data_IF_872114402680
#
_entry.id   IF_872114402680
#
_cell.length_a   1.000
_cell.length_b   1.000
_cell.length_c   1.000
_cell.angle_alpha   90.00
_cell.angle_beta   90.00
_cell.angle_gamma   90.00
#
_symmetry.space_group_name_H-M   'P 1'
#
loop_
_entity.id
_entity.type
_entity.pdbx_description
1 polymer ?
#
# COMPACT_ATOMS: atom_id res chain seq x y z
N UNK A 1 3.59 -21.93 -0.68
CA UNK A 1 2.17 -21.66 -1.13
C UNK A 1 1.09 -21.34 0.61
N UNK A 2 0.57 -20.49 0.25
CA UNK A 2 -0.55 -20.49 2.07
C UNK A 2 -1.96 -20.98 1.25
N UNK A 3 -2.38 -22.42 1.99
CA UNK A 3 -3.68 -23.01 2.25
C UNK A 3 -4.52 -21.80 1.82
N UNK A 4 -4.77 -20.38 2.90
CA UNK A 4 -5.91 -19.71 2.31
C UNK A 4 -5.24 -19.10 0.94
N UNK A 5 -4.27 -19.11 -0.01
CA UNK A 5 -4.25 -18.55 -0.98
C UNK A 5 -4.54 -19.45 -2.43
N UNK A 6 -4.54 -21.00 -2.19
CA UNK A 6 -5.60 -21.72 -3.10
C UNK A 6 -6.72 -21.48 -2.31
N UNK A 7 -7.43 -21.65 -1.32
CA UNK A 7 -8.85 -21.54 -1.29
C UNK A 7 -9.59 -20.24 -1.17
N UNK A 8 -8.96 -19.35 -1.93
CA UNK A 8 -9.14 -17.92 -2.53
C UNK A 8 -9.79 -18.18 -3.22
N UNK A 9 -8.83 -18.75 -4.20
CA UNK A 9 -8.68 -19.00 -5.84
C UNK A 9 -9.71 -19.95 -6.25
N UNK A 10 -9.71 -21.05 -5.70
CA UNK A 10 -11.14 -22.40 -5.67
C UNK A 10 -12.10 -21.28 -5.47
N UNK A 11 -12.54 -20.29 -4.76
CA UNK A 11 -13.32 -19.57 -4.28
C UNK A 11 -13.96 -18.70 -5.01
N UNK A 12 -12.78 -18.07 -5.82
CA UNK A 12 -13.09 -16.88 -6.52
C UNK A 12 -13.59 -17.69 -7.99
N UNK A 13 -13.01 -18.87 -8.31
CA UNK A 13 -13.30 -19.85 -9.59
C UNK A 13 -14.71 -20.11 -9.14
N UNK A 14 -15.18 -20.92 -8.15
CA UNK A 14 -16.49 -21.41 -8.16
C UNK A 14 -17.63 -19.83 -7.95
N UNK A 15 -17.35 -18.77 -7.77
CA UNK A 15 -18.06 -17.61 -8.02
C UNK A 15 -18.42 -16.76 -9.40
N UNK A 16 -16.67 -17.39 -10.38
CA UNK A 16 -16.70 -16.76 -11.77
C UNK A 16 -18.09 -17.82 -12.48
N UNK A 17 -18.16 -19.06 -11.83
CA UNK A 17 -18.60 -20.08 -12.48
C UNK A 17 -20.23 -20.45 -12.43
N UNK A 18 -20.46 -20.12 -10.91
CA UNK A 18 -21.69 -19.91 -10.51
C UNK A 18 -22.58 -18.00 -11.07
N UNK A 19 -21.69 -17.63 -11.55
CA UNK A 19 -22.36 -16.44 -12.39
C UNK A 19 -22.69 -17.17 -13.73
N UNK A 20 -21.37 -17.46 -14.72
CA UNK A 20 -21.63 -17.90 -15.81
C UNK A 20 -22.50 -18.67 -16.32
N UNK A 21 -23.17 -20.13 -14.96
CA UNK A 21 -24.22 -21.08 -15.10
C UNK A 21 -25.43 -20.14 -14.95
N UNK A 22 -25.64 -18.95 -14.14
CA UNK A 22 -26.79 -18.27 -13.78
C UNK A 22 -27.39 -18.73 -12.76
N UNK A 23 -26.50 -19.23 -11.85
CA UNK A 23 -26.82 -20.32 -10.63
C UNK A 23 -27.60 -19.28 -9.41
N UNK A 24 -28.37 -19.22 -8.54
CA UNK A 24 -28.79 -18.27 -7.84
C UNK A 24 -28.31 -17.30 -6.83
N UNK A 25 -28.58 -16.54 -6.66
CA UNK A 25 -27.71 -15.64 -6.14
C UNK A 25 -27.38 -15.83 -4.72
N UNK A 26 -27.66 -16.73 -4.16
CA UNK A 26 -27.82 -17.20 -2.55
C UNK A 26 -26.07 -18.27 -3.22
N UNK A 27 -26.31 -19.18 -4.27
CA UNK A 27 -24.90 -19.55 -4.27
C UNK A 27 -23.98 -18.92 -4.38
N UNK A 28 -23.76 -17.76 -5.25
CA UNK A 28 -22.97 -16.45 -5.74
C UNK A 28 -22.62 -15.74 -4.58
N UNK A 29 -23.74 -15.32 -3.59
CA UNK A 29 -22.89 -14.85 -2.29
C UNK A 29 -22.51 -15.77 -1.66
N UNK A 30 -23.27 -16.88 -1.09
CA UNK A 30 -22.18 -18.20 -0.29
C UNK A 30 -20.22 -18.21 -0.77
N UNK A 31 -20.11 -18.06 -2.15
CA UNK A 31 -18.58 -18.35 -2.83
C UNK A 31 -18.25 -16.96 -2.31
N UNK A 32 -18.81 -15.77 -2.63
CA UNK A 32 -18.27 -14.52 -2.21
C UNK A 32 -17.83 -14.86 -0.70
N UNK A 33 -18.78 -14.95 0.41
CA UNK A 33 -18.27 -15.29 1.61
C UNK A 33 -17.05 -16.29 2.13
N UNK A 34 -16.81 -17.12 1.09
CA UNK A 34 -15.66 -17.94 0.99
C UNK A 34 -14.80 -17.18 0.80
N UNK A 35 -14.30 -16.55 -0.22
CA UNK A 35 -13.41 -15.89 -0.61
C UNK A 35 -12.76 -15.01 0.07
N UNK A 36 -14.01 -14.15 0.81
CA UNK A 36 -13.84 -12.97 1.83
C UNK A 36 -12.99 -13.54 3.13
N UNK A 37 -13.72 -15.04 3.55
CA UNK A 37 -12.78 -15.45 4.45
C UNK A 37 -11.48 -15.99 4.41
N UNK A 38 -11.00 -16.32 3.02
CA UNK A 38 -9.83 -16.87 2.77
C UNK A 38 -8.81 -15.30 2.49
N UNK A 39 -9.71 -14.39 2.01
CA UNK A 39 -8.47 -13.33 1.81
C UNK A 39 -8.14 -12.56 3.17
N UNK A 40 -9.00 -12.61 3.87
CA UNK A 40 -9.05 -12.48 5.76
C UNK A 40 -7.98 -12.81 6.21
N UNK A 41 -7.75 -13.95 6.04
CA UNK A 41 -6.94 -15.32 6.30
C UNK A 41 -5.23 -15.25 5.80
N UNK A 42 -5.49 -14.97 4.88
CA UNK A 42 -4.55 -14.68 3.64
C UNK A 42 -3.97 -13.54 4.12
N UNK A 43 -4.66 -11.96 4.13
CA UNK A 43 -3.81 -10.95 4.74
C UNK A 43 -3.48 -10.78 5.87
N UNK A 44 -4.01 -11.82 7.00
CA UNK A 44 -3.41 -12.24 8.14
C UNK A 44 -2.05 -12.63 8.36
N UNK A 45 -1.92 -14.00 8.14
CA UNK A 45 -0.47 -14.14 7.48
C UNK A 45 0.56 -13.47 6.68
N UNK A 46 -0.25 -12.00 6.05
CA UNK A 46 0.95 -11.22 5.38
C UNK A 46 1.59 -10.30 6.64
N UNK A 47 0.27 -9.74 7.22
CA UNK A 47 0.67 -9.26 8.75
C UNK A 47 2.17 -9.87 9.07
N UNK A 48 1.10 -11.08 9.62
CA UNK A 48 2.14 -11.86 10.27
C UNK A 48 3.88 -12.04 9.69
N UNK A 49 3.81 -12.13 8.47
CA UNK A 49 5.25 -12.58 7.48
C UNK A 49 6.09 -11.42 7.90
N UNK A 50 5.43 -10.05 7.43
CA UNK A 50 5.90 -9.21 7.42
C UNK A 50 6.54 -8.19 9.16
N UNK A 51 5.88 -9.02 10.00
CA UNK A 51 6.78 -8.28 11.63
C UNK A 51 7.50 -9.59 11.54
N UNK A 52 7.65 -10.34 11.23
CA UNK A 52 8.59 -11.93 11.54
C UNK A 52 9.95 -11.37 10.88
N UNK A 53 9.86 -11.03 9.70
CA UNK A 53 10.96 -10.15 9.04
C UNK A 53 11.67 -9.14 9.49
N UNK A 54 10.48 -8.09 10.02
CA UNK A 54 11.10 -6.93 10.14
C UNK A 54 11.69 -6.95 11.60
N UNK A 55 11.18 -7.97 12.50
CA UNK A 55 11.88 -8.48 13.57
C UNK A 55 13.21 -9.56 13.26
N UNK A 56 13.62 -9.95 12.39
CA UNK A 56 14.63 -10.89 12.00
C UNK A 56 15.33 -9.40 11.53
N UNK A 57 14.86 -8.74 11.26
CA UNK A 57 15.99 -7.25 10.60
C UNK A 57 16.78 -6.83 11.39
N UNK A 58 15.73 -6.42 12.83
CA UNK A 58 16.25 -5.75 13.74
C UNK A 58 17.30 -6.36 14.91
N UNK A 59 16.72 -7.87 14.53
CA UNK A 59 17.57 -8.56 15.36
C UNK A 59 18.99 -9.07 14.46
N UNK A 60 19.53 -9.07 13.45
CA UNK A 60 20.65 -8.53 12.75
C UNK A 60 20.93 -10.39 11.78
N UNK A 61 19.19 -10.67 11.73
CA UNK A 61 19.68 -11.87 11.09
C UNK A 61 18.61 -11.88 9.86
N UNK A 62 18.34 -11.02 9.59
CA UNK A 62 18.53 -10.82 7.33
C UNK A 62 19.93 -10.17 7.22
N UNK A 63 20.46 -10.81 5.92
CA UNK A 63 21.17 -10.32 5.64
C UNK A 63 20.61 -9.71 4.45
N UNK A 64 21.74 -8.26 3.80
CA UNK A 64 21.00 -7.36 3.26
C UNK A 64 21.56 -7.79 1.66
N UNK A 65 22.14 -8.92 1.16
CA UNK A 65 23.07 -9.10 0.39
C UNK A 65 24.32 -8.26 -0.42
N UNK A 66 25.72 -8.51 0.19
CA UNK A 66 26.67 -7.81 0.74
C UNK A 66 27.57 -8.68 0.40
N UNK A 67 29.00 -8.29 0.40
CA UNK A 67 29.94 -8.96 0.52
C UNK A 67 30.12 -9.98 2.04
N UNK A 68 30.08 -11.20 1.65
CA UNK A 68 30.66 -12.04 2.70
C UNK A 68 31.51 -11.81 3.70
N UNK A 69 31.10 -11.46 4.72
CA UNK A 69 32.25 -11.66 6.04
C UNK A 69 32.48 -13.47 6.04
N UNK A 70 33.80 -12.89 5.77
CA UNK A 70 34.80 -14.51 5.99
C UNK A 70 34.41 -15.50 7.51
N UNK A 71 33.52 -14.70 8.36
CA UNK A 71 33.24 -15.34 9.58
C UNK A 71 32.06 -16.16 9.60
N UNK A 72 32.12 -17.45 9.92
CA UNK A 72 30.81 -18.27 9.84
C UNK A 72 29.44 -18.47 10.75
N UNK A 73 29.95 -17.23 11.57
CA UNK A 73 29.32 -17.78 13.16
C UNK A 73 28.00 -16.66 12.98
N UNK A 74 27.67 -16.46 12.33
CA UNK A 74 26.25 -15.65 12.31
C UNK A 74 25.20 -15.99 11.33
N UNK A 75 23.94 -16.70 12.00
CA UNK A 75 22.62 -17.49 11.72
C UNK A 75 21.76 -16.15 10.75
N UNK A 76 22.33 -16.04 9.73
CA UNK A 76 22.09 -14.77 8.50
C UNK A 76 21.52 -15.44 7.64
N UNK A 77 20.20 -15.46 7.32
CA UNK A 77 19.56 -15.85 5.87
C UNK A 77 19.32 -14.63 5.52
N UNK A 78 18.89 -15.30 3.59
CA UNK A 78 18.39 -14.13 2.51
C UNK A 78 17.00 -14.16 2.46
N UNK A 79 16.51 -13.20 2.54
CA UNK A 79 14.61 -13.17 1.90
C UNK A 79 14.27 -14.53 0.58
N UNK A 80 15.29 -14.36 -0.22
CA UNK A 80 15.43 -16.17 -1.11
C UNK A 80 15.45 -16.76 -0.28
N UNK A 81 16.37 -17.42 0.63
CA UNK A 81 16.67 -18.81 1.27
C UNK A 81 15.35 -18.95 2.02
N UNK A 82 14.32 -18.42 2.57
CA UNK A 82 13.36 -18.25 3.25
C UNK A 82 12.00 -18.00 1.97
N UNK A 83 12.15 -18.09 0.74
CA UNK A 83 11.52 -18.10 -0.33
C UNK A 83 10.15 -16.46 -0.38
N UNK A 84 11.28 -15.35 0.11
CA UNK A 84 10.04 -14.32 0.38
C UNK A 84 10.32 -13.38 -1.00
N UNK A 85 9.74 -13.27 -1.50
CA UNK A 85 10.13 -11.91 -2.99
C UNK A 85 9.43 -10.71 -2.36
N UNK A 86 10.59 -9.69 -2.53
CA UNK A 86 10.36 -8.21 -1.72
C UNK A 86 9.44 -7.38 -2.54
N UNK A 87 8.74 -8.15 -3.29
CA UNK A 87 7.56 -7.48 -3.62
C UNK A 87 6.77 -8.03 -2.78
N UNK A 88 6.73 -9.34 -2.35
CA UNK A 88 5.31 -9.42 -1.82
C UNK A 88 5.42 -9.06 -0.45
N UNK A 89 6.79 -8.71 0.30
CA UNK A 89 6.85 -7.94 1.78
C UNK A 89 6.59 -6.85 1.52
N UNK A 90 6.82 -6.09 0.37
CA UNK A 90 6.46 -4.71 0.24
C UNK A 90 5.13 -4.20 0.46
N UNK A 91 4.16 -5.45 -0.24
CA UNK A 91 2.39 -5.56 -0.33
C UNK A 91 2.57 -6.19 1.33
N UNK A 92 3.01 -6.99 1.66
CA UNK A 92 2.65 -7.18 3.42
C UNK A 92 2.77 -6.15 4.32
N UNK A 93 3.87 -5.86 3.89
CA UNK A 93 4.04 -4.19 4.83
C UNK A 93 3.15 -3.48 5.00
N UNK A 94 2.56 -2.89 3.52
CA UNK A 94 1.50 -2.40 3.46
C UNK A 94 0.11 -2.42 3.61
N UNK A 95 -0.04 -3.70 3.93
CA UNK A 95 -1.19 -3.79 4.61
C UNK A 95 -1.09 -4.38 6.58
N UNK A 96 0.03 -4.58 6.90
CA UNK A 96 0.22 -4.69 7.72
C UNK A 96 -0.03 -2.74 8.49
N UNK A 97 0.72 -1.82 7.79
CA UNK A 97 1.00 -0.77 8.46
C UNK A 97 -0.93 -0.48 8.37
N UNK A 98 -1.58 -0.87 7.64
CA UNK A 98 -2.97 0.12 7.31
C UNK A 98 -4.02 -0.82 8.69
N UNK A 99 -3.66 -1.92 9.12
CA UNK A 99 -4.28 -2.65 9.91
C UNK A 99 -3.73 -2.04 11.40
N UNK A 100 -2.36 -1.70 11.41
CA UNK A 100 -1.63 -1.21 12.84
C UNK A 100 -2.46 -0.01 12.61
N UNK A 101 -2.31 1.32 12.05
CA UNK A 101 -3.04 2.35 11.67
C UNK A 101 -4.40 2.12 12.19
N UNK A 102 -5.46 1.35 11.76
CA UNK A 102 -6.58 1.21 12.00
C UNK A 102 -7.12 0.08 12.56
N UNK A 103 -6.86 -0.41 13.64
CA UNK A 103 -7.38 -2.06 13.79
C UNK A 103 -8.46 -2.19 13.10
N UNK A 104 -8.78 -3.61 12.84
CA UNK A 104 -9.79 -4.12 11.61
C UNK A 104 -10.09 -3.60 10.34
N UNK A 105 -8.99 -3.27 9.88
CA UNK A 105 -9.38 -2.38 8.71
C UNK A 105 -9.23 -3.52 7.85
N UNK A 106 -8.71 -4.73 7.66
CA UNK A 106 -8.67 -5.95 7.01
C UNK A 106 -10.34 -6.26 6.54
N UNK A 107 -10.80 -6.75 8.17
CA UNK A 107 -12.27 -6.99 8.23
C UNK A 107 -13.53 -5.80 7.31
N UNK A 108 -13.22 -4.91 8.01
CA UNK A 108 -13.92 -3.89 7.70
C UNK A 108 -13.68 -3.92 5.89
N UNK A 109 -12.85 -3.47 5.17
CA UNK A 109 -12.67 -3.56 3.99
C UNK A 109 -13.36 -4.44 3.11
N UNK A 110 -13.25 -5.84 3.81
CA UNK A 110 -13.27 -7.02 2.86
C UNK A 110 -15.30 -7.41 3.04
N UNK A 111 -15.78 -6.28 4.23
CA UNK A 111 -17.09 -6.58 4.72
C UNK A 111 -17.82 -5.74 3.77
N UNK A 112 -17.28 -4.68 3.69
CA UNK A 112 -17.86 -3.38 2.90
C UNK A 112 -18.21 -4.03 1.47
N UNK A 113 -17.29 -4.75 1.13
CA UNK A 113 -17.27 -5.20 -0.51
C UNK A 113 -18.70 -6.43 -0.50
N UNK A 114 -18.55 -7.09 0.55
CA UNK A 114 -19.65 -7.90 0.64
C UNK A 114 -20.99 -7.03 0.58
N UNK A 115 -21.52 -6.30 1.30
CA UNK A 115 -22.47 -5.47 2.12
C UNK A 115 -22.68 -5.07 0.36
N UNK A 116 -22.00 -4.10 -0.41
CA UNK A 116 -21.68 -4.03 -1.90
C UNK A 116 -22.47 -4.72 -2.73
N UNK A 117 -22.48 -6.29 -2.07
CA UNK A 117 -22.24 -7.13 -3.42
C UNK A 117 -21.31 -7.38 -4.25
N UNK A 118 -20.33 -7.02 -4.30
CA UNK A 118 -18.94 -6.61 -4.78
C UNK A 118 -18.08 -8.11 -4.68
N UNK A 119 -17.40 -8.85 -5.14
CA UNK A 119 -15.86 -9.60 -5.62
C UNK A 119 -15.50 -8.70 -4.15
N UNK A 120 -14.94 -9.46 -3.27
CA UNK A 120 -13.64 -9.30 -2.51
C UNK A 120 -12.08 -9.56 -3.25
N UNK A 121 -11.42 -8.26 -3.27
CA UNK A 121 -9.99 -8.79 -3.93
C UNK A 121 -9.17 -8.11 -3.77
N UNK A 122 -8.07 -8.58 -3.84
CA UNK A 122 -6.67 -8.50 -3.24
C UNK A 122 -5.97 -6.94 -3.95
N UNK A 123 -6.64 -7.16 -5.18
CA UNK A 123 -6.22 -5.84 -5.46
C UNK A 123 -7.12 -3.96 -5.04
N UNK A 124 -8.48 -4.59 -4.43
CA UNK A 124 -9.15 -3.86 -3.74
C UNK A 124 -8.91 -3.52 -2.62
N UNK A 125 -8.31 -4.39 -1.54
CA UNK A 125 -7.84 -4.71 -0.36
C UNK A 125 -6.38 -3.52 -0.66
N UNK A 126 -5.70 -3.66 -1.05
CA UNK A 126 -4.07 -3.31 -1.66
C UNK A 126 -4.59 -1.77 -2.08
N UNK A 127 -5.35 -1.52 -2.76
CA UNK A 127 -5.76 -0.07 -2.89
C UNK A 127 -5.87 0.61 -1.78
N UNK A 128 -7.09 -0.13 -1.21
CA UNK A 128 -7.81 0.73 -0.06
C UNK A 128 -6.16 0.60 1.50
N UNK A 129 -5.59 -0.11 1.73
CA UNK A 129 -4.03 -0.04 2.05
C UNK A 129 -3.32 1.05 2.32
N UNK A 130 -3.24 1.69 0.63
CA UNK A 130 -2.34 2.43 -0.06
C UNK A 130 -3.07 4.07 0.31
N UNK A 131 -4.61 3.92 0.10
CA UNK A 131 -4.99 5.23 0.87
C UNK A 131 -4.95 5.14 2.13
N UNK A 132 -4.92 4.19 3.10
CA UNK A 132 -4.50 4.21 4.74
C UNK A 132 -3.10 4.95 4.89
N UNK A 133 -1.88 4.84 4.33
CA UNK A 133 -0.99 4.62 4.55
C UNK A 133 -0.12 6.58 4.06
N UNK A 134 -1.12 7.03 3.30
CA UNK A 134 -1.08 8.50 3.13
C UNK A 134 0.04 8.75 2.42
N UNK A 135 0.15 8.21 0.83
CA UNK A 135 1.14 8.68 0.09
C UNK A 135 0.25 9.91 -1.34
N UNK A 136 -1.11 9.71 -1.06
CA UNK A 136 -2.04 10.34 -1.88
C UNK A 136 -3.14 11.01 -0.83
N UNK A 137 -2.84 11.38 0.26
CA UNK A 137 -3.88 11.95 1.52
C UNK A 137 -3.34 13.21 2.44
N UNK A 138 -3.34 13.99 1.54
CA UNK A 138 -3.94 15.51 2.01
C UNK A 138 -4.69 15.58 1.85
N UNK A 139 -5.80 15.99 2.26
CA UNK A 139 -7.39 16.50 2.75
C UNK A 139 -7.10 17.83 1.81
N UNK A 140 -8.34 17.87 1.03
CA UNK A 140 -8.73 19.63 0.46
C UNK A 140 -7.67 20.68 1.28
N UNK A 141 -8.60 20.59 2.53
CA UNK A 141 -7.98 21.48 3.42
C UNK A 141 -6.48 21.26 3.91
N UNK A 142 -5.91 20.54 3.95
CA UNK A 142 -4.11 19.69 3.94
C UNK A 142 -3.54 20.38 2.90
N UNK A 143 -4.26 20.16 1.16
CA UNK A 143 -3.48 20.42 0.14
C UNK A 143 -3.71 21.84 0.31
N UNK A 144 -4.69 22.90 0.92
CA UNK A 144 -4.84 24.46 0.65
C UNK A 144 -5.61 24.47 -1.19
N UNK A 145 -6.04 25.69 -0.93
CA UNK A 145 -5.88 26.03 -2.73
C UNK A 145 -5.04 26.43 -3.33
N UNK A 146 -4.22 24.57 -4.13
CA UNK A 146 -4.03 24.12 -4.63
C UNK A 146 -4.14 24.95 -6.34
N UNK A 147 -4.20 26.09 -6.27
CA UNK A 147 -4.82 26.88 -7.14
C UNK A 147 -2.87 27.37 -7.85
N UNK A 148 -2.46 26.91 -9.29
CA UNK A 148 -1.71 27.31 -9.50
C UNK A 148 -1.28 28.81 -9.89
N UNK A 149 -2.08 29.51 -9.07
CA UNK A 149 -1.96 30.77 -9.12
C UNK A 149 -1.29 31.18 -7.95
N UNK A 150 0.06 31.66 -8.27
CA UNK A 150 0.51 32.30 -7.28
C UNK A 150 0.07 33.52 -7.01
N UNK A 151 -0.48 33.39 -5.20
CA UNK A 151 -0.82 34.67 -5.20
C UNK A 151 0.12 36.25 -5.53
N UNK A 152 -0.98 37.07 -5.49
CA UNK A 152 -0.19 38.26 -5.84
C UNK A 152 0.96 39.18 -4.58
N UNK A 153 0.99 38.43 -3.42
CA UNK A 153 1.59 38.73 -2.76
C UNK A 153 2.74 38.28 -3.00
N UNK A 154 2.52 36.65 -2.76
CA UNK A 154 3.71 36.02 -2.91
C UNK A 154 4.88 36.38 -4.70
N UNK A 155 3.88 36.52 -5.07
CA UNK A 155 4.69 37.31 -6.96
C UNK A 155 5.55 38.43 -6.49
N UNK A 156 4.97 39.40 -5.81
CA UNK A 156 5.27 40.70 -5.61
C UNK A 156 6.91 40.48 -4.51
N UNK A 157 6.49 39.22 -3.60
CA UNK A 157 7.38 38.59 -2.33
C UNK A 157 8.66 38.47 -3.33
N UNK A 158 8.67 37.33 -4.65
CA UNK A 158 9.16 36.79 -5.39
C UNK A 158 10.07 37.94 -5.96
N UNK A 159 9.37 38.89 -6.76
CA UNK A 159 9.97 40.44 -7.53
C UNK A 159 10.44 41.23 -6.95
N UNK A 160 10.28 41.09 -5.67
CA UNK A 160 10.94 42.29 -4.59
C UNK A 160 12.46 41.81 -4.38
N UNK A 161 12.55 40.50 -4.40
CA UNK A 161 14.22 40.08 -4.40
C UNK A 161 15.35 40.88 -5.41
N UNK A 162 16.17 41.39 -5.07
CA UNK A 162 17.15 42.39 -5.63
C UNK A 162 18.10 41.26 -6.08
N UNK A 163 18.14 39.83 -6.41
CA UNK A 163 18.78 39.17 -6.43
C UNK A 163 17.86 37.66 -7.01
N UNK A 164 18.01 37.06 -7.84
CA UNK A 164 17.30 36.15 -8.37
C UNK A 164 18.37 34.61 -8.27
N UNK A 165 17.49 33.91 -7.42
CA UNK A 165 18.71 31.81 -7.78
C UNK A 165 17.53 31.35 -8.18
N UNK A 166 18.28 30.26 -9.36
CA UNK A 166 17.57 28.80 -9.91
C UNK A 166 16.56 28.44 -9.16
N UNK A 167 16.92 28.36 -7.77
CA UNK A 167 16.18 27.77 -6.57
C UNK A 167 15.19 28.64 -5.61
N UNK A 168 13.80 28.73 -5.31
CA UNK A 168 13.27 30.13 -4.32
C UNK A 168 12.30 28.79 -4.06
N UNK A 169 12.55 28.42 -2.45
CA UNK A 169 11.26 27.54 -1.89
C UNK A 169 10.34 28.57 -1.48
N UNK A 170 9.24 28.54 -2.63
CA UNK A 170 7.79 29.18 -2.02
C UNK A 170 7.12 28.45 -1.21
N UNK A 171 6.88 28.95 0.44
CA UNK A 171 6.04 28.87 1.83
C UNK A 171 4.75 28.51 1.35
N UNK A 172 4.13 29.04 0.13
CA UNK A 172 2.77 29.65 -0.47
C UNK A 172 2.11 28.08 -0.58
N UNK A 173 2.75 27.33 -1.59
CA UNK A 173 2.55 25.84 -1.91
C UNK A 173 2.23 24.83 -1.08
N UNK A 174 0.98 24.31 -0.72
CA UNK A 174 0.14 23.45 0.10
C UNK A 174 1.31 22.22 0.20
N UNK A 175 0.85 21.52 1.27
CA UNK A 175 1.72 20.17 1.60
C UNK A 175 1.71 19.21 0.62
N UNK A 176 0.89 19.57 -0.47
CA UNK A 176 0.77 18.66 -1.74
C UNK A 176 1.27 18.87 -3.32
N UNK A 177 1.48 20.68 -3.24
CA UNK A 177 2.47 20.97 -4.30
C UNK A 177 3.71 20.58 -4.06
N UNK A 178 4.24 19.87 -5.05
CA UNK A 178 5.73 19.80 -5.48
C UNK A 178 6.60 20.76 -5.46
N UNK A 179 7.11 21.51 -4.19
CA UNK A 179 7.96 22.86 -4.21
C UNK A 179 9.35 22.58 -5.44
N UNK A 180 9.56 22.05 -6.11
CA UNK A 180 10.66 21.37 -7.13
C UNK A 180 9.64 21.70 -8.41
N UNK A 181 8.48 21.51 -8.60
CA UNK A 181 7.64 22.02 -10.04
C UNK A 181 8.44 23.42 -10.71
N UNK A 182 9.01 24.11 -10.23
CA UNK A 182 9.49 25.56 -10.95
C UNK A 182 11.19 24.53 -10.92
N UNK A 183 11.15 23.35 -11.87
CA UNK A 183 12.27 22.62 -12.42
C UNK A 183 11.81 23.21 -13.78
N UNK A 184 12.47 24.59 -14.27
CA UNK A 184 12.48 24.82 -15.59
C UNK A 184 13.34 23.60 -16.48
N UNK A 185 12.39 23.17 -17.51
CA UNK A 185 12.99 22.24 -18.52
C UNK A 185 13.62 23.22 -19.34
N UNK A 186 15.34 22.99 -19.64
CA UNK A 186 16.03 23.53 -20.53
C UNK A 186 15.29 24.00 -21.73
N UNK A 187 15.56 24.74 -22.10
CA UNK A 187 15.76 25.24 -23.65
C UNK A 187 16.72 23.79 -24.77
#
# INVERSE_FOLDING_TARGET
MLLSSGAYEQAKAAGAYAEKVKASRELIDKARRMQADALKIESLCYVAMADAVDEAQVNGKLSRGGRQKTVHDEDRFTLEEVGIDKRRLHEARSIRNAERAEPGFIERVVEARLDEGLEPSRAGLKRAAGHAIGTKTATKDERGEDLYETPIEAVRTLLALESFTTHVLEPSVGKGGDPAAARGGGL
#
